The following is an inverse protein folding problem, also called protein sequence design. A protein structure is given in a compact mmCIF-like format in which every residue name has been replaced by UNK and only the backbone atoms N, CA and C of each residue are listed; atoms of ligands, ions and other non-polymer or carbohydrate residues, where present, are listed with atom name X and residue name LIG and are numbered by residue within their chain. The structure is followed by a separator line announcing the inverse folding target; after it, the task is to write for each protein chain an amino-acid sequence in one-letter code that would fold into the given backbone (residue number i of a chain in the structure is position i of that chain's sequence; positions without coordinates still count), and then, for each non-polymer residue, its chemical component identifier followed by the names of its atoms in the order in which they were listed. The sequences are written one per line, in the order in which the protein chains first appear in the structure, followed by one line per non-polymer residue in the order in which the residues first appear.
data_IF_313497643349
#
_entry.id   IF_313497643349
#
_cell.length_a   1.000
_cell.length_b   1.000
_cell.length_c   1.000
_cell.angle_alpha   90.00
_cell.angle_beta   90.00
_cell.angle_gamma   90.00
#
_symmetry.space_group_name_H-M   'P 1'
#
loop_
_entity.id
_entity.type
_entity.pdbx_description
1 polymer ?
#
# COMPACT_ATOMS: atom_id res chain seq x y z
N UNK A 1 15.18 2.38 -8.73
CA UNK A 1 15.62 1.31 -7.74
C UNK A 1 15.64 2.39 -6.36
N UNK A 2 15.11 1.59 -5.38
CA UNK A 2 15.34 2.73 -4.17
C UNK A 2 16.80 2.28 -3.92
N UNK A 3 17.61 2.93 -3.15
CA UNK A 3 19.09 2.63 -2.55
C UNK A 3 18.94 1.74 -1.24
N UNK A 4 17.67 1.84 -0.54
CA UNK A 4 18.09 1.12 0.40
C UNK A 4 16.57 1.86 1.65
N UNK A 5 16.03 0.90 2.00
CA UNK A 5 14.69 1.14 3.83
C UNK A 5 15.30 2.05 4.66
N UNK A 6 16.17 2.87 4.73
CA UNK A 6 15.85 3.74 5.67
C UNK A 6 15.10 4.93 6.21
N UNK A 7 14.43 5.52 7.10
CA UNK A 7 14.08 6.58 6.88
C UNK A 7 14.33 7.75 6.21
N UNK A 8 15.58 8.12 6.50
CA UNK A 8 15.92 9.44 5.14
C UNK A 8 15.30 9.67 4.01
N UNK A 9 15.75 7.64 3.57
CA UNK A 9 15.52 7.69 1.85
C UNK A 9 14.03 7.45 2.11
N UNK A 10 13.04 6.51 2.95
CA UNK A 10 11.40 6.64 2.91
C UNK A 10 10.80 7.67 3.18
N UNK A 11 10.97 8.91 3.43
CA UNK A 11 10.65 10.22 4.00
C UNK A 11 10.17 11.26 2.77
N UNK A 12 10.88 11.40 1.99
CA UNK A 12 10.78 12.06 1.17
C UNK A 12 9.60 11.24 -0.06
N UNK A 13 9.31 10.21 0.17
CA UNK A 13 8.57 9.00 -0.52
C UNK A 13 7.02 8.92 -0.33
N UNK A 14 7.22 9.10 1.57
CA UNK A 14 5.99 9.21 1.98
C UNK A 14 5.47 10.72 1.89
N UNK A 15 6.22 11.73 2.04
CA UNK A 15 5.56 13.02 2.31
C UNK A 15 5.05 13.67 0.42
N UNK A 16 5.66 12.65 -0.66
CA UNK A 16 4.94 13.10 -2.42
C UNK A 16 3.75 12.08 -1.91
N UNK A 17 3.78 11.03 -1.62
CA UNK A 17 2.73 9.70 -2.06
C UNK A 17 1.50 10.04 -1.34
N UNK A 18 1.57 10.43 -0.13
CA UNK A 18 1.00 10.25 0.74
C UNK A 18 0.45 11.57 1.68
N UNK A 19 -0.57 11.60 1.42
CA UNK A 19 -1.57 12.61 1.98
C UNK A 19 -1.19 13.56 3.31
N UNK A 20 -0.54 14.58 3.47
CA UNK A 20 -0.49 14.84 5.53
C UNK A 20 -1.57 14.86 6.15
N UNK A 21 -1.68 14.25 7.39
CA UNK A 21 -2.88 14.07 8.54
C UNK A 21 -3.26 12.44 7.88
N UNK A 22 -2.98 11.86 6.46
CA UNK A 22 -3.17 10.39 6.67
C UNK A 22 -3.14 9.48 8.42
N UNK A 23 -4.06 8.98 8.37
CA UNK A 23 -3.96 8.14 9.90
C UNK A 23 -3.47 7.07 8.77
N UNK A 24 -1.96 6.17 9.28
CA UNK A 24 -0.67 5.63 8.58
C UNK A 24 -1.32 3.85 9.50
N UNK A 25 -1.58 2.97 8.94
CA UNK A 25 -1.48 1.40 9.94
C UNK A 25 -0.04 0.55 9.78
N UNK A 26 0.70 0.39 10.58
CA UNK A 26 1.86 -0.26 10.45
C UNK A 26 2.00 -1.88 11.17
N UNK A 27 3.41 -2.02 11.01
CA UNK A 27 3.47 -3.22 12.07
C UNK A 27 4.81 -2.49 13.01
N UNK A 28 5.53 -3.08 13.63
CA UNK A 28 6.57 -2.81 14.49
C UNK A 28 7.84 -2.29 13.62
N UNK A 29 8.00 -2.42 12.57
CA UNK A 29 9.47 -2.22 11.66
C UNK A 29 9.23 -0.56 12.28
N UNK A 30 10.40 -0.43 12.34
CA UNK A 30 11.25 1.18 12.93
C UNK A 30 11.47 2.51 11.95
N UNK A 31 11.03 1.33 10.95
CA UNK A 31 11.70 2.39 9.24
C UNK A 31 10.13 3.72 9.75
N UNK A 32 8.85 3.11 10.23
CA UNK A 32 7.62 3.77 10.48
C UNK A 32 7.57 4.73 11.92
N UNK A 33 9.01 4.88 12.47
CA UNK A 33 8.69 5.09 14.02
C UNK A 33 8.65 6.72 13.73
N UNK A 34 8.89 7.64 12.80
CA UNK A 34 9.04 8.90 12.15
C UNK A 34 7.62 9.57 11.99
N UNK A 35 6.59 8.97 11.57
CA UNK A 35 5.77 9.38 10.91
C UNK A 35 5.03 10.26 11.52
N UNK A 36 4.60 10.35 12.90
CA UNK A 36 3.80 10.92 13.67
C UNK A 36 4.52 12.85 13.81
N UNK A 37 6.39 12.20 13.60
CA UNK A 37 7.05 13.49 13.46
C UNK A 37 7.05 14.32 11.86
N UNK A 38 6.42 13.58 11.07
CA UNK A 38 6.40 13.34 9.62
C UNK A 38 5.23 14.38 9.30
N UNK A 39 4.29 14.16 10.12
CA UNK A 39 2.85 14.93 9.67
C UNK A 39 1.66 14.32 10.02
N UNK A 40 1.73 12.87 9.72
CA UNK A 40 0.51 11.61 9.92
C UNK A 40 0.18 11.32 11.37
N UNK A 41 -0.61 10.73 10.85
CA UNK A 41 -1.45 9.86 12.17
C UNK A 41 -0.87 8.70 12.16
N UNK A 42 -0.71 7.60 13.49
CA UNK A 42 0.22 6.25 13.11
C UNK A 42 -0.67 5.30 14.42
N UNK A 43 -1.29 4.52 13.89
CA UNK A 43 -1.49 3.13 14.82
C UNK A 43 -0.27 2.27 14.11
N UNK A 44 0.14 0.90 15.34
CA UNK A 44 0.90 0.02 15.20
C UNK A 44 0.59 -1.28 15.48
N UNK A 45 0.54 -1.90 14.74
CA UNK A 45 0.61 -3.09 15.59
C UNK A 45 2.08 -3.72 16.04
N UNK A 46 2.18 -4.73 16.94
CA UNK A 46 3.21 -5.61 17.26
C UNK A 46 3.47 -6.77 17.43
N UNK A 47 3.79 -7.48 16.42
CA UNK A 47 3.39 -9.49 16.31
C UNK A 47 5.03 -9.65 17.04
N UNK A 48 5.72 -9.59 17.30
CA UNK A 48 6.71 -9.62 18.36
C UNK A 48 6.35 -10.05 19.56
N UNK A 49 5.62 -9.01 19.93
CA UNK A 49 4.57 -9.61 21.51
C UNK A 49 3.34 -10.36 21.47
N UNK A 50 3.35 -10.58 20.43
CA UNK A 50 1.60 -11.80 19.55
C UNK A 50 0.38 -10.52 19.37
N UNK A 51 0.58 -9.32 19.42
CA UNK A 51 -0.59 -8.20 19.09
C UNK A 51 -0.76 -8.34 17.31
N UNK A 52 -1.50 -8.70 16.86
CA UNK A 52 -1.74 -9.37 15.60
C UNK A 52 -2.92 -8.33 14.83
N UNK A 53 -4.33 -7.91 15.82
CA UNK A 53 -5.21 -6.91 15.69
C UNK A 53 -5.63 -6.74 16.95
N UNK A 54 -5.16 -5.30 17.13
CA UNK A 54 -5.73 -4.30 18.46
C UNK A 54 -7.71 -4.02 18.22
N UNK A 55 -7.90 -4.28 19.36
CA UNK A 55 -9.56 -3.31 19.73
C UNK A 55 -9.31 -1.86 20.36
N UNK A 56 -9.26 -0.97 19.52
CA UNK A 56 -8.79 -0.11 20.57
C UNK A 56 -10.02 0.66 21.55
N UNK A 57 -10.92 0.57 21.02
CA UNK A 57 -12.27 1.33 21.80
C UNK A 57 -13.25 0.32 22.67
N UNK A 58 -13.06 -1.18 22.82
CA UNK A 58 -13.43 -2.28 23.56
C UNK A 58 -14.39 -2.66 22.96
N UNK A 59 -15.21 -2.70 21.78
CA UNK A 59 -16.24 -2.88 20.95
C UNK A 59 -16.48 -4.44 20.66
N UNK A 60 -15.40 -4.75 20.60
CA UNK A 60 -14.62 -6.45 20.05
C UNK A 60 -15.02 -6.05 18.68
N UNK A 61 -14.62 -5.26 18.20
CA UNK A 61 -14.02 -5.36 16.44
C UNK A 61 -12.44 -4.56 16.77
N UNK A 62 -11.68 -5.31 16.21
CA UNK A 62 -10.23 -5.21 15.74
C UNK A 62 -9.83 -3.85 14.73
N UNK A 63 -9.73 -2.76 14.62
CA UNK A 63 -9.59 -2.03 13.95
C UNK A 63 -8.21 -1.32 13.56
N UNK A 64 -7.32 -1.73 14.75
CA UNK A 64 -5.95 -1.79 14.53
C UNK A 64 -5.46 -2.90 13.98
N UNK A 65 -4.85 -2.64 12.61
CA UNK A 65 -4.17 -4.08 11.94
C UNK A 65 -3.57 -3.85 10.52
N UNK A 66 -2.72 -4.34 10.33
CA UNK A 66 -2.22 -4.40 8.86
C UNK A 66 -2.50 -5.47 8.16
N UNK A 67 -3.51 -6.35 8.31
CA UNK A 67 -3.97 -7.11 7.80
C UNK A 67 -4.49 -6.68 5.83
N UNK A 68 -5.23 -5.67 5.99
CA UNK A 68 -5.31 -5.09 4.43
C UNK A 68 -4.13 -5.30 3.61
N UNK A 69 -3.20 -4.62 4.03
CA UNK A 69 -1.83 -4.88 2.92
C UNK A 69 -1.25 -6.14 2.87
N UNK A 70 -1.10 -6.77 4.10
CA UNK A 70 -0.93 -8.07 3.79
C UNK A 70 -1.44 -9.12 2.97
N UNK A 71 -2.65 -9.30 3.05
CA UNK A 71 -3.94 -9.62 1.95
C UNK A 71 -3.01 -9.42 0.42
N UNK A 72 -3.20 -8.14 -0.02
CA UNK A 72 -2.94 -7.28 -0.79
C UNK A 72 -1.37 -7.73 -1.80
N UNK A 73 -0.76 -8.13 -0.81
CA UNK A 73 0.45 -8.65 -1.16
C UNK A 73 0.46 -10.11 -0.96
N UNK A 74 -0.10 -10.96 -0.63
CA UNK A 74 -0.33 -12.21 -1.10
C UNK A 74 -1.00 -12.41 -2.26
N UNK A 75 -2.10 -11.70 -2.51
CA UNK A 75 -2.69 -11.90 -3.77
C UNK A 75 -1.92 -11.41 -4.91
N UNK A 76 -0.97 -10.42 -4.96
CA UNK A 76 -0.09 -9.87 -5.53
C UNK A 76 1.37 -10.92 -5.43
N UNK A 77 1.74 -11.28 -5.03
CA UNK A 77 2.42 -12.87 -5.14
C UNK A 77 2.23 -13.66 -5.99
N UNK A 78 1.07 -14.41 -5.88
CA UNK A 78 0.09 -15.04 -6.79
C UNK A 78 -0.21 -14.74 -7.87
N UNK A 79 -0.77 -13.28 -8.64
CA UNK A 79 -0.84 -12.59 -9.62
C UNK A 79 0.65 -12.95 -10.49
N UNK A 80 1.76 -12.63 -9.83
CA UNK A 80 3.02 -12.52 -10.40
C UNK A 80 3.43 -13.93 -10.85
N UNK A 81 3.00 -15.13 -9.77
CA UNK A 81 3.93 -16.36 -10.03
C UNK A 81 3.82 -16.58 -11.41
N UNK A 82 3.13 -16.71 -12.58
CA UNK A 82 2.60 -17.32 -13.53
C UNK A 82 3.85 -16.79 -14.70
N UNK A 83 4.60 -15.17 -14.13
CA UNK A 83 5.51 -14.63 -15.20
C UNK A 83 6.89 -15.46 -14.93
N UNK A 84 7.23 -16.21 -13.81
CA UNK A 84 8.42 -17.01 -13.50
C UNK A 84 9.45 -16.37 -13.54
N UNK A 85 9.59 -14.53 -13.17
CA UNK A 85 10.44 -13.30 -12.85
C UNK A 85 10.13 -12.51 -13.65
N UNK A 86 10.09 -11.02 -12.97
CA UNK A 86 9.84 -10.40 -13.88
C UNK A 86 11.18 -9.32 -13.48
N UNK A 87 11.50 -8.52 -14.78
CA UNK A 87 12.35 -7.20 -14.69
C UNK A 87 12.58 -6.26 -13.65
N UNK A 88 13.06 -5.74 -12.86
CA UNK A 88 13.22 -4.73 -11.44
C UNK A 88 12.53 -3.58 -12.76
N UNK A 89 13.18 -3.41 -13.38
CA UNK A 89 12.81 -2.14 -14.42
C UNK A 89 11.32 -2.01 -14.96
N UNK A 90 10.99 -2.87 -14.87
CA UNK A 90 9.19 -3.63 -15.85
C UNK A 90 8.48 -3.36 -14.37
N UNK A 91 8.90 -3.80 -13.22
CA UNK A 91 8.22 -4.21 -11.93
C UNK A 91 6.98 -2.87 -11.51
N UNK A 92 7.02 -1.75 -11.53
CA UNK A 92 5.66 -0.65 -11.60
C UNK A 92 4.96 -0.95 -12.26
N UNK A 93 5.12 -1.88 -13.65
CA UNK A 93 3.91 -1.29 -14.55
C UNK A 93 3.47 -2.66 -14.20
N UNK A 94 3.47 -3.88 -13.31
CA UNK A 94 3.35 -5.11 -12.81
C UNK A 94 2.14 -4.84 -11.78
N UNK A 95 2.63 -3.84 -10.79
CA UNK A 95 2.53 -3.36 -9.92
C UNK A 95 1.35 -2.51 -9.77
N UNK A 96 1.35 -1.45 -10.59
CA UNK A 96 0.32 -0.18 -11.12
C UNK A 96 -1.05 -0.69 -11.46
N UNK A 97 -0.70 -1.84 -12.87
CA UNK A 97 -1.79 -2.90 -13.56
C UNK A 97 -2.54 -3.94 -12.43
N UNK A 98 -1.66 -4.27 -11.17
CA UNK A 98 -2.64 -4.86 -10.74
C UNK A 98 -3.31 -4.31 -9.50
N UNK A 99 -2.62 -3.21 -8.86
CA UNK A 99 -3.25 -2.21 -8.28
C UNK A 99 -4.73 -1.39 -8.75
N UNK A 100 -4.50 -1.09 -10.04
CA UNK A 100 -5.97 -0.82 -10.90
C UNK A 100 -6.68 -1.68 -10.97
N UNK A 101 -6.05 -3.44 -11.64
CA UNK A 101 -7.04 -4.43 -11.32
C UNK A 101 -7.75 -4.79 -9.79
N UNK A 102 -7.12 -4.64 -8.35
CA UNK A 102 -7.72 -4.94 -7.24
C UNK A 102 -8.98 -3.68 -7.33
N UNK A 103 -8.20 -2.40 -7.09
CA UNK A 103 -9.06 -1.42 -6.63
C UNK A 103 -10.62 -1.26 -7.27
N UNK A 104 -10.52 -1.67 -9.24
CA UNK A 104 -11.50 -1.49 -9.35
C UNK A 104 -12.46 -2.25 -9.57
N UNK A 105 -12.40 -3.91 -8.79
CA UNK A 105 -13.09 -5.11 -8.51
C UNK A 105 -14.23 -5.20 -9.62
N UNK A 106 -13.88 -5.02 -10.97
CA UNK A 106 -13.94 -5.74 -11.74
C UNK A 106 -13.16 -6.92 -12.92
N UNK A 107 -13.83 -8.00 -13.47
CA UNK A 107 -13.00 -8.82 -14.16
C UNK A 107 -13.43 -9.33 -15.80
N UNK A 108 -12.88 -9.50 -16.20
CA UNK A 108 -13.04 -10.09 -17.88
C UNK A 108 -13.13 -8.60 -18.65
N UNK A 109 -14.41 -9.03 -19.52
CA UNK A 109 -14.56 -7.77 -20.51
C UNK A 109 -15.04 -6.58 -19.68
N UNK A 110 -15.48 -6.37 -18.61
CA UNK A 110 -16.18 -5.35 -18.11
C UNK A 110 -14.72 -4.74 -17.13
N UNK A 111 -13.13 -5.03 -17.48
CA UNK A 111 -12.49 -4.38 -16.78
C UNK A 111 -11.70 -3.00 -18.34
N UNK A 112 -11.91 -3.60 -19.45
CA UNK A 112 -11.70 -3.10 -20.31
C UNK A 112 -12.09 -1.43 -20.41
N UNK A 113 -13.37 -1.33 -19.90
CA UNK A 113 -13.59 0.26 -20.06
C UNK A 113 -13.59 0.59 -18.93
N UNK A 114 -13.11 0.49 -17.63
CA UNK A 114 -12.30 1.03 -16.68
C UNK A 114 -11.06 1.45 -16.81
N UNK A 115 -10.40 0.38 -17.50
CA UNK A 115 -8.92 0.71 -18.22
C UNK A 115 -8.81 1.66 -19.17
N UNK A 116 -9.63 2.09 -20.09
CA UNK A 116 -9.78 3.19 -21.33
C UNK A 116 -10.52 4.11 -20.18
N UNK A 117 -11.82 4.35 -19.51
CA UNK A 117 -11.61 5.53 -18.48
C UNK A 117 -10.13 6.02 -17.85
N UNK A 118 -9.99 5.15 -16.79
CA UNK A 118 -8.19 5.63 -16.71
C UNK A 118 -7.23 6.26 -17.00
N UNK A 119 -7.31 5.62 -18.77
CA UNK A 119 -6.23 6.34 -19.52
C UNK A 119 -6.11 7.08 -19.98
N UNK A 120 -7.63 8.01 -19.99
CA UNK A 120 -8.22 9.00 -20.91
C UNK A 120 -8.60 9.94 -20.06
N UNK A 121 -8.94 9.51 -18.97
CA UNK A 121 -9.14 10.98 -17.67
C UNK A 121 -7.93 11.78 -17.69
N UNK A 122 -8.33 13.14 -17.97
CA UNK A 122 -7.17 14.14 -17.30
C UNK A 122 -6.81 13.58 -15.95
N UNK A 123 -5.74 13.88 -15.71
CA UNK A 123 -4.53 13.50 -14.45
C UNK A 123 -4.68 14.28 -13.38
N UNK A 124 -5.72 14.23 -12.21
CA UNK A 124 -6.18 15.19 -11.56
C UNK A 124 -5.47 15.44 -10.81
N UNK A 125 -3.79 15.69 -11.08
CA UNK A 125 -2.65 15.60 -10.03
C UNK A 125 -1.82 16.57 -10.85
N UNK A 126 -1.91 16.95 -12.04
CA UNK A 126 -0.79 18.11 -12.47
C UNK A 126 -1.37 19.62 -12.67
N UNK A 127 -1.73 20.04 -12.02
CA UNK A 127 -1.61 21.97 -11.93
C UNK A 127 -0.31 22.79 -11.52
#
# INVERSE_FOLDING_TARGET
MLANVKQKTIEPIIKDTIESGTLVYTDEYGIYARLETWGYDHKSVNHGKGEFARDEDGDGFCEVHVNTMEGFWSLLRSWLRPHRGISQAKLPLYLGFFEFVHNVRKRGKTLLGSLIELLVSKDPGIQ
#
